data_IF_010475356384
#
_entry.id   IF_010475356384
#
_cell.length_a   1.000
_cell.length_b   1.000
_cell.length_c   1.000
_cell.angle_alpha   90.00
_cell.angle_beta   90.00
_cell.angle_gamma   90.00
#
_symmetry.space_group_name_H-M   'P 1'
#
loop_
_entity.id
_entity.type
_entity.pdbx_description
1 polymer ?
#
# COMPACT_ATOMS: atom_id res chain seq x y z
N UNK A 1 -5.93 -19.11 21.27
CA UNK A 1 -5.36 -17.42 21.65
C UNK A 1 -6.11 -16.68 20.86
N UNK A 2 -6.11 -15.41 21.34
CA UNK A 2 -6.36 -14.02 20.46
C UNK A 2 -6.49 -13.37 20.02
N UNK A 3 -6.52 -13.59 18.23
CA UNK A 3 -6.11 -12.79 17.73
C UNK A 3 -5.53 -11.32 17.94
N UNK A 4 -4.95 -10.42 17.70
CA UNK A 4 -3.70 -9.29 17.46
C UNK A 4 -5.36 -8.76 17.08
N UNK A 5 -6.11 -7.76 17.46
CA UNK A 5 -7.14 -6.87 16.59
C UNK A 5 -6.15 -5.91 15.48
N UNK A 6 -6.87 -6.08 14.32
CA UNK A 6 -6.24 -4.97 13.06
C UNK A 6 -7.04 -3.50 13.57
N UNK A 7 -6.44 -2.51 14.09
CA UNK A 7 -7.35 -1.15 14.33
C UNK A 7 -7.05 -0.16 13.41
N UNK A 8 -6.57 -0.59 12.72
CA UNK A 8 -6.20 0.48 11.99
C UNK A 8 -5.42 0.12 10.38
N UNK A 9 -5.89 0.53 9.00
CA UNK A 9 -5.75 0.08 7.70
C UNK A 9 -5.40 1.09 6.98
N UNK A 10 -4.08 1.36 6.83
CA UNK A 10 -3.73 2.27 5.52
C UNK A 10 -3.68 1.91 4.08
N UNK A 11 -5.14 2.58 3.43
CA UNK A 11 -4.67 2.23 2.07
C UNK A 11 -3.63 3.37 1.46
N UNK A 12 -2.60 2.10 0.31
CA UNK A 12 -1.78 3.75 -0.05
C UNK A 12 -1.70 2.84 -1.66
N UNK A 13 -1.72 4.28 -2.78
CA UNK A 13 -1.78 3.71 -4.37
C UNK A 13 -0.11 3.17 -4.32
N UNK A 14 0.08 2.30 -5.03
CA UNK A 14 1.19 1.44 -5.16
C UNK A 14 2.20 2.00 -6.65
N UNK A 15 1.35 2.77 -7.47
CA UNK A 15 2.45 3.73 -8.10
C UNK A 15 3.06 5.07 -7.38
N UNK A 16 2.58 5.23 -6.25
CA UNK A 16 3.46 6.44 -5.29
C UNK A 16 4.36 6.19 -4.58
N UNK A 17 5.75 6.42 -5.05
CA UNK A 17 6.94 5.54 -4.06
C UNK A 17 7.23 6.60 -2.92
N UNK A 18 7.05 7.60 -2.77
CA UNK A 18 7.01 8.40 -1.70
C UNK A 18 5.94 8.27 -0.50
N UNK A 19 4.19 8.07 -0.86
CA UNK A 19 3.62 6.92 -0.33
C UNK A 19 4.09 5.67 0.16
N UNK A 20 4.47 4.71 -0.61
CA UNK A 20 4.67 3.70 -0.40
C UNK A 20 6.17 3.80 0.79
N UNK A 21 7.11 4.64 0.46
CA UNK A 21 7.99 5.05 1.80
C UNK A 21 7.72 5.44 3.13
N UNK A 22 6.37 6.62 2.86
CA UNK A 22 5.77 6.92 4.04
C UNK A 22 5.32 5.62 5.13
N UNK A 23 4.42 4.96 4.40
CA UNK A 23 3.69 4.01 4.61
C UNK A 23 4.53 2.52 5.42
N UNK A 24 5.82 2.56 4.99
CA UNK A 24 6.37 1.55 5.16
C UNK A 24 7.30 2.39 6.60
N UNK A 25 7.13 3.12 6.75
CA UNK A 25 7.47 3.72 8.57
C UNK A 25 6.16 4.17 9.06
N UNK A 26 5.23 3.87 9.04
CA UNK A 26 3.86 3.70 9.76
C UNK A 26 3.41 2.85 11.16
N UNK A 27 2.64 3.32 11.62
CA UNK A 27 2.31 2.58 13.05
C UNK A 27 0.79 2.03 12.52
N UNK A 28 0.83 1.79 11.49
CA UNK A 28 -0.61 1.03 10.68
C UNK A 28 -0.60 -0.70 10.67
N UNK A 29 -1.86 -0.82 11.76
CA UNK A 29 -2.14 -1.94 11.95
C UNK A 29 -1.73 -3.40 11.13
N UNK A 30 -1.92 -2.52 9.58
CA UNK A 30 -2.22 -3.51 8.46
C UNK A 30 -2.02 -2.13 7.15
N UNK A 31 -1.25 -2.58 6.18
CA UNK A 31 -0.61 -1.32 5.04
C UNK A 31 -1.16 -2.56 3.89
N UNK A 32 -2.18 -1.84 2.85
CA UNK A 32 -2.62 -2.41 1.78
C UNK A 32 -2.36 -1.79 0.80
N UNK A 33 -1.61 -2.36 -0.12
CA UNK A 33 -1.17 -1.70 -1.73
C UNK A 33 -2.15 -1.58 -2.79
N UNK A 34 -2.10 -0.53 -3.11
CA UNK A 34 -3.46 -0.41 -3.78
C UNK A 34 -3.41 -0.64 -5.58
N UNK A 35 -3.85 -0.73 -5.68
CA UNK A 35 -3.91 -1.22 -7.89
C UNK A 35 -5.12 -1.23 -8.26
N UNK A 36 -5.64 -0.69 -7.89
CA UNK A 36 -7.19 -0.88 -7.90
C UNK A 36 -7.84 0.93 -8.20
N UNK A 37 -8.75 1.37 -7.54
CA UNK A 37 -9.37 2.34 -7.60
C UNK A 37 -8.44 4.19 -7.21
N UNK A 38 -7.65 3.75 -6.21
CA UNK A 38 -6.61 4.98 -5.98
C UNK A 38 -5.51 4.88 -6.91
N UNK A 39 -5.17 4.33 -8.02
CA UNK A 39 -4.65 3.93 -9.39
C UNK A 39 -5.13 4.17 -10.61
N UNK A 40 -4.70 5.42 -11.22
CA UNK A 40 -4.95 5.93 -12.64
C UNK A 40 -4.70 5.03 -13.83
N UNK A 41 -5.87 5.10 -14.42
CA UNK A 41 -5.26 3.60 -15.70
C UNK A 41 -3.78 3.65 -16.09
N UNK A 42 -3.29 4.49 -16.65
CA UNK A 42 -2.20 4.65 -17.10
C UNK A 42 -1.28 3.91 -16.09
N UNK A 43 -1.40 4.39 -15.08
CA UNK A 43 -0.67 4.07 -13.65
C UNK A 43 -0.29 2.26 -13.31
N UNK A 44 -1.02 1.66 -13.28
CA UNK A 44 -1.26 0.33 -13.07
C UNK A 44 -0.09 -0.52 -13.43
N UNK A 45 -0.02 -0.03 -14.30
CA UNK A 45 1.92 -1.41 -15.00
C UNK A 45 3.25 -0.73 -13.70
N UNK A 46 3.29 0.73 -13.10
CA UNK A 46 4.16 1.22 -12.44
C UNK A 46 3.89 0.56 -11.02
N UNK A 47 2.38 0.68 -10.60
CA UNK A 47 2.07 0.29 -9.81
C UNK A 47 2.30 -1.45 -9.26
N UNK A 48 2.29 -2.28 -10.12
CA UNK A 48 2.80 -3.34 -10.12
C UNK A 48 4.22 -3.21 -10.23
N UNK A 49 5.08 -3.03 -10.48
CA UNK A 49 6.28 -3.35 -11.38
C UNK A 49 7.12 -2.56 -9.05
N UNK A 50 6.22 -1.92 -8.92
CA UNK A 50 6.79 -1.20 -7.70
C UNK A 50 6.98 -2.36 -6.49
N UNK A 51 5.24 -3.00 -6.48
CA UNK A 51 5.69 -4.11 -5.72
C UNK A 51 6.36 -5.59 -6.08
N UNK A 52 6.67 -5.37 -7.21
CA UNK A 52 7.36 -6.52 -7.41
C UNK A 52 8.59 -6.33 -6.47
N UNK A 53 9.63 -5.22 -6.74
CA UNK A 53 10.64 -4.78 -6.22
C UNK A 53 10.76 -4.27 -4.85
N UNK A 54 9.69 -4.48 -3.76
CA UNK A 54 9.20 -4.10 -2.37
C UNK A 54 9.82 -5.35 -1.78
#
# INVERSE_FOLDING_TARGET
MRGSVRRSWLIVPAHDNDRLAEAASSNADVVVLDLQDTVHDSSKHVARDNIRDA
#
